data_IF_327256298393
#
_entry.id   IF_327256298393
#
_cell.length_a   1.000
_cell.length_b   1.000
_cell.length_c   1.000
_cell.angle_alpha   90.00
_cell.angle_beta   90.00
_cell.angle_gamma   90.00
#
_symmetry.space_group_name_H-M   'P 1'
#
loop_
_entity.id
_entity.type
_entity.pdbx_description
1 polymer ?
#
# COMPACT_ATOMS: atom_id res chain seq x y z
N UNK A 1 25.81 49.99 -10.15
CA UNK A 1 26.18 49.48 -9.56
C UNK A 1 24.84 48.47 -9.61
N UNK A 2 24.36 47.59 -9.72
CA UNK A 2 23.25 46.73 -9.32
C UNK A 2 23.64 45.39 -8.68
N UNK A 3 23.22 45.47 -7.56
CA UNK A 3 22.99 44.68 -6.77
C UNK A 3 22.24 43.15 -7.69
N UNK A 4 23.17 41.86 -7.33
CA UNK A 4 22.74 40.55 -7.40
C UNK A 4 21.95 39.68 -6.42
N UNK A 5 20.31 39.70 -6.19
CA UNK A 5 20.05 39.07 -5.45
C UNK A 5 19.98 37.70 -5.83
N UNK A 6 20.86 36.70 -5.14
CA UNK A 6 21.07 35.14 -5.46
C UNK A 6 19.86 34.58 -4.53
N UNK A 7 18.91 34.44 -4.96
CA UNK A 7 17.66 33.89 -4.35
C UNK A 7 18.47 32.13 -4.67
N UNK A 8 18.89 31.33 -3.29
CA UNK A 8 18.84 30.38 -2.97
C UNK A 8 17.67 29.47 -2.85
N UNK A 9 16.54 28.84 -3.82
CA UNK A 9 15.92 28.40 -3.61
C UNK A 9 16.26 27.11 -3.18
N UNK A 10 16.67 26.24 -2.21
CA UNK A 10 16.50 24.64 -2.63
C UNK A 10 15.31 24.61 -3.43
N UNK A 11 15.74 23.78 -4.33
CA UNK A 11 15.07 22.66 -5.40
C UNK A 11 14.42 21.83 -4.25
N UNK A 12 13.04 21.49 -3.75
CA UNK A 12 12.56 20.59 -2.93
C UNK A 12 11.71 19.77 -4.04
N UNK A 13 12.56 18.98 -5.01
CA UNK A 13 11.88 18.70 -5.76
C UNK A 13 10.42 17.71 -5.12
N UNK A 14 9.73 18.03 -4.78
CA UNK A 14 8.23 17.07 -4.41
C UNK A 14 7.99 16.69 -5.67
N UNK A 15 8.49 15.18 -5.57
CA UNK A 15 8.53 14.27 -7.00
C UNK A 15 6.40 13.96 -6.64
N UNK A 16 6.08 14.77 -7.48
CA UNK A 16 4.40 13.74 -7.71
C UNK A 16 4.32 12.77 -7.63
N UNK A 17 3.68 11.90 -6.65
CA UNK A 17 3.70 10.30 -7.05
C UNK A 17 3.15 10.23 -8.18
N UNK A 18 3.80 9.34 -9.52
CA UNK A 18 3.49 8.69 -10.79
C UNK A 18 2.91 7.44 -10.45
N UNK A 19 2.14 7.25 -11.57
CA UNK A 19 1.67 6.25 -12.10
C UNK A 19 3.00 5.02 -11.98
N UNK A 20 2.72 3.76 -11.60
CA UNK A 20 3.52 2.88 -11.30
C UNK A 20 3.79 2.12 -12.63
N UNK A 21 4.95 1.42 -12.69
CA UNK A 21 5.21 1.13 -13.64
C UNK A 21 6.20 -0.39 -13.55
N UNK A 22 5.40 -1.29 -14.41
CA UNK A 22 6.37 -2.38 -14.17
C UNK A 22 8.12 -3.15 -14.49
N UNK A 23 8.29 -1.96 -15.49
CA UNK A 23 9.76 -2.15 -15.82
C UNK A 23 11.12 -1.80 -14.45
N UNK A 24 10.58 -1.10 -13.68
CA UNK A 24 11.61 -1.16 -12.73
C UNK A 24 11.20 -2.67 -11.29
N UNK A 25 10.37 -3.39 -11.97
CA UNK A 25 10.51 -4.57 -11.28
C UNK A 25 11.02 -5.83 -11.56
N UNK A 26 12.03 -6.11 -10.88
CA UNK A 26 13.56 -7.02 -10.35
C UNK A 26 14.48 -6.23 -10.92
N UNK A 27 14.52 -4.86 -10.84
CA UNK A 27 15.41 -3.72 -11.13
C UNK A 27 15.86 -3.04 -9.93
N UNK A 28 14.79 -2.15 -9.51
CA UNK A 28 14.77 -1.32 -8.40
C UNK A 28 14.00 -1.66 -7.46
N UNK A 29 13.00 -2.93 -7.73
CA UNK A 29 11.67 -3.06 -6.74
C UNK A 29 11.41 -4.46 -6.60
N UNK A 30 11.09 -5.07 -5.63
CA UNK A 30 10.55 -6.10 -5.80
C UNK A 30 9.05 -5.77 -5.96
N UNK A 31 8.24 -6.69 -6.77
CA UNK A 31 6.59 -6.50 -6.92
C UNK A 31 5.52 -7.96 -7.32
N UNK A 32 4.54 -7.29 -7.61
CA UNK A 32 3.49 -8.17 -7.68
C UNK A 32 2.22 -7.38 -8.15
N UNK A 33 1.75 -7.90 -9.33
CA UNK A 33 1.10 -7.29 -10.48
C UNK A 33 -0.19 -8.53 -10.28
N UNK A 34 -1.41 -7.89 -10.59
CA UNK A 34 -2.55 -9.18 -10.62
C UNK A 34 -3.46 -8.29 -11.86
N UNK A 35 -4.29 -9.19 -12.32
CA UNK A 35 -4.61 -10.23 -12.52
C UNK A 35 -2.91 -11.10 -12.92
N UNK A 36 -2.84 -12.38 -12.90
CA UNK A 36 -1.22 -12.94 -13.59
C UNK A 36 -1.01 -12.86 -15.08
N UNK A 37 0.48 -12.53 -15.45
CA UNK A 37 0.58 -12.01 -16.76
C UNK A 37 -0.37 -11.02 -17.41
N UNK A 38 -0.44 -9.77 -16.55
CA UNK A 38 -0.84 -8.40 -16.64
C UNK A 38 0.31 -7.43 -17.81
N UNK A 39 0.38 -6.34 -17.54
CA UNK A 39 1.14 -5.49 -17.80
C UNK A 39 0.83 -3.42 -17.65
N UNK A 40 1.48 -2.62 -17.37
CA UNK A 40 0.86 -1.59 -17.12
C UNK A 40 -0.37 -1.06 -17.29
N UNK A 41 -0.96 -1.41 -18.15
CA UNK A 41 -2.39 -1.01 -18.78
C UNK A 41 -3.22 -2.44 -18.63
N UNK A 42 -2.89 -3.27 -18.36
CA UNK A 42 -4.17 -4.74 -18.12
C UNK A 42 -4.12 -4.79 -17.02
N UNK A 43 -2.71 -5.06 -16.05
CA UNK A 43 -3.08 -5.19 -14.60
C UNK A 43 -4.00 -4.40 -13.53
N UNK A 44 -5.04 -5.26 -13.00
CA UNK A 44 -5.94 -4.47 -12.15
C UNK A 44 -5.40 -3.70 -10.87
N UNK A 45 -4.20 -4.22 -10.04
CA UNK A 45 -3.14 -3.32 -9.47
C UNK A 45 -1.80 -3.91 -9.52
N UNK A 46 -0.94 -3.30 -8.95
CA UNK A 46 0.30 -3.50 -8.96
C UNK A 46 1.11 -3.00 -7.72
N UNK A 47 1.40 -4.21 -6.94
CA UNK A 47 2.10 -3.82 -5.32
C UNK A 47 3.46 -3.61 -5.57
N UNK A 48 4.54 -2.62 -5.55
CA UNK A 48 5.92 -3.18 -5.57
C UNK A 48 6.43 -2.50 -4.21
N UNK A 49 7.94 -3.08 -3.47
CA UNK A 49 8.45 -2.39 -2.20
C UNK A 49 10.02 -2.78 -2.46
N UNK A 50 10.99 -1.79 -1.68
CA UNK A 50 12.24 -1.67 -1.25
C UNK A 50 12.38 -1.89 -0.44
N UNK A 51 13.42 -1.89 0.69
CA UNK A 51 13.95 -1.73 1.60
C UNK A 51 14.93 -0.59 1.72
N UNK A 52 14.78 0.20 2.35
CA UNK A 52 16.07 1.27 2.49
C UNK A 52 16.16 1.36 3.66
N UNK A 53 17.32 0.71 4.14
CA UNK A 53 18.19 0.75 5.60
C UNK A 53 16.89 0.08 6.72
N UNK A 54 16.65 0.96 7.60
CA UNK A 54 15.56 0.56 8.43
C UNK A 54 14.09 0.81 7.68
N UNK A 55 13.44 1.40 6.74
CA UNK A 55 12.74 1.75 6.23
C UNK A 55 12.28 0.43 4.84
N UNK A 56 10.56 -0.04 4.82
CA UNK A 56 10.40 -0.60 3.58
C UNK A 56 9.65 0.83 2.72
N UNK A 57 9.88 0.87 1.97
CA UNK A 57 8.65 2.09 0.84
C UNK A 57 8.28 1.05 0.21
N UNK A 58 6.91 0.87 0.36
CA UNK A 58 5.60 0.43 -0.12
C UNK A 58 5.17 1.37 -1.20
N UNK A 59 4.71 1.21 -2.35
CA UNK A 59 4.05 1.62 -2.76
C UNK A 59 2.91 0.89 -3.62
N UNK A 60 1.63 0.97 -4.01
CA UNK A 60 0.77 0.33 -5.01
C UNK A 60 -0.10 1.17 -5.60
N UNK A 61 -0.81 0.90 -6.40
CA UNK A 61 -2.29 1.18 -7.37
C UNK A 61 -3.02 0.00 -7.38
N UNK A 62 -4.24 0.70 -8.33
CA UNK A 62 -4.76 -0.19 -8.59
C UNK A 62 -6.34 0.89 -9.69
N UNK A 63 -6.94 0.45 -10.89
CA UNK A 63 -8.06 0.39 -11.47
C UNK A 63 -8.75 1.20 -10.44
N UNK A 64 -9.20 2.83 -10.77
CA UNK A 64 -10.56 2.83 -10.44
C UNK A 64 -11.81 2.78 -11.19
N UNK A 65 -12.26 1.10 -11.56
CA UNK A 65 -12.91 0.95 -12.04
C UNK A 65 -14.41 1.49 -11.27
N UNK A 66 -14.35 1.52 -10.35
CA UNK A 66 -15.48 2.19 -9.85
C UNK A 66 -16.73 3.12 -10.50
N UNK A 67 -16.50 4.29 -10.98
CA UNK A 67 -17.20 5.24 -12.05
C UNK A 67 -17.61 6.24 -11.41
N UNK A 68 -17.94 7.28 -11.69
CA UNK A 68 -18.57 8.55 -10.41
C UNK A 68 -19.22 8.04 -9.58
N UNK A 69 -18.49 7.93 -8.27
CA UNK A 69 -19.01 7.22 -6.91
C UNK A 69 -19.24 8.45 -6.34
N UNK A 70 -20.49 9.29 -5.74
CA UNK A 70 -20.66 9.77 -4.46
C UNK A 70 -20.70 8.79 -3.30
N UNK A 71 -19.73 7.93 -3.64
CA UNK A 71 -19.13 7.38 -2.08
C UNK A 71 -17.49 7.81 -1.91
N UNK A 72 -16.72 7.13 -0.85
CA UNK A 72 -15.28 6.99 -0.75
C UNK A 72 -15.03 5.88 -1.35
N UNK A 73 -13.98 5.55 -1.18
CA UNK A 73 -13.32 4.72 -1.65
C UNK A 73 -12.02 4.31 -1.03
N UNK A 74 -11.57 2.85 -0.97
CA UNK A 74 -10.16 2.43 -0.05
C UNK A 74 -9.41 1.50 -1.24
N UNK A 75 -8.17 1.59 -0.91
CA UNK A 75 -6.97 0.57 -1.37
C UNK A 75 -6.43 0.29 -0.54
N UNK A 76 -6.08 -0.98 -0.02
CA UNK A 76 -5.37 -1.44 0.70
C UNK A 76 -4.25 -2.97 0.32
N UNK A 77 -3.15 -2.66 0.86
CA UNK A 77 -2.44 -3.96 1.09
C UNK A 77 -2.31 -4.61 2.83
N UNK A 78 -2.53 -6.12 2.79
CA UNK A 78 -2.02 -6.55 3.72
C UNK A 78 -0.97 -7.56 4.02
N UNK A 79 0.26 -7.62 4.77
CA UNK A 79 1.30 -8.19 5.41
C UNK A 79 0.75 -8.97 6.53
N UNK A 80 0.62 -10.61 5.59
CA UNK A 80 -0.08 -11.59 6.42
C UNK A 80 0.92 -12.65 7.05
N UNK A 81 0.60 -13.43 7.61
CA UNK A 81 1.00 -14.91 8.27
C UNK A 81 0.64 -15.77 7.56
N UNK A 82 -0.43 -15.49 6.28
CA UNK A 82 -0.88 -16.81 5.36
C UNK A 82 -1.87 -16.22 4.63
N UNK A 83 -2.77 -17.14 3.25
CA UNK A 83 -3.34 -16.16 2.38
C UNK A 83 -4.96 -16.23 2.91
N UNK A 84 -5.22 -16.10 4.22
CA UNK A 84 -6.65 -15.92 4.75
C UNK A 84 -6.34 -14.52 5.12
N UNK A 85 -8.01 -13.83 5.09
CA UNK A 85 -7.98 -12.55 5.69
C UNK A 85 -8.17 -12.85 7.07
N UNK A 86 -7.51 -12.55 8.17
CA UNK A 86 -7.38 -12.51 9.69
C UNK A 86 -5.97 -11.48 10.47
N UNK A 87 -5.19 -12.21 10.75
CA UNK A 87 -4.60 -11.48 11.90
C UNK A 87 -3.28 -10.46 11.04
N UNK A 88 -3.80 -9.45 10.45
CA UNK A 88 -3.16 -8.63 8.87
C UNK A 88 -2.36 -7.32 9.45
N UNK A 89 -1.79 -6.65 9.45
CA UNK A 89 -1.37 -5.64 9.18
C UNK A 89 -0.80 -4.61 7.77
N UNK A 90 -2.31 -3.80 7.95
CA UNK A 90 -2.74 -3.01 7.02
C UNK A 90 -2.02 -1.85 6.44
N UNK A 91 -1.76 -1.53 5.33
CA UNK A 91 -1.72 -0.48 4.56
C UNK A 91 -2.53 -0.27 3.92
N UNK A 92 -3.24 1.18 3.93
CA UNK A 92 -4.43 1.59 3.29
C UNK A 92 -4.48 3.02 3.26
N UNK A 93 -4.77 3.71 1.90
CA UNK A 93 -5.70 4.61 1.65
C UNK A 93 -6.97 4.61 1.51
N UNK A 94 -7.39 5.86 2.06
CA UNK A 94 -8.83 6.09 2.02
C UNK A 94 -8.99 7.66 0.98
N UNK A 95 -9.86 7.53 -0.19
CA UNK A 95 -9.81 8.43 -0.23
C UNK A 95 -11.83 8.66 -0.55
N UNK A 96 -11.76 10.47 0.05
CA UNK A 96 -13.73 10.83 -0.02
C UNK A 96 -13.93 11.11 -1.63
N UNK A 97 -15.07 11.42 -1.74
CA UNK A 97 -15.29 11.06 -3.02
C UNK A 97 -14.80 12.38 -3.92
N UNK A 98 -14.57 13.46 -3.74
CA UNK A 98 -13.67 14.46 -3.87
C UNK A 98 -12.09 14.11 -4.67
N UNK A 99 -11.84 12.98 -4.52
CA UNK A 99 -10.55 12.32 -4.67
C UNK A 99 -9.30 12.86 -3.39
N UNK A 100 -9.86 13.14 -2.47
CA UNK A 100 -8.74 13.62 -1.69
C UNK A 100 -8.47 12.22 -0.42
N UNK A 101 -7.12 11.93 -0.99
CA UNK A 101 -6.84 10.42 -0.42
C UNK A 101 -5.95 10.53 1.02
N UNK A 102 -6.10 9.77 1.79
CA UNK A 102 -5.22 9.88 3.11
C UNK A 102 -4.62 8.30 3.23
N UNK A 103 -3.28 8.25 3.60
CA UNK A 103 -2.56 7.19 3.75
C UNK A 103 -2.68 6.92 5.30
N UNK A 104 -3.17 5.69 6.18
CA UNK A 104 -3.33 4.76 7.44
C UNK A 104 -2.48 3.57 7.33
N UNK A 105 -2.47 3.23 8.44
CA UNK A 105 -2.55 2.14 8.91
C UNK A 105 -4.02 1.62 9.94
N UNK A 106 -4.07 -0.09 9.35
CA UNK A 106 -4.99 -0.43 10.20
C UNK A 106 -4.87 -2.18 10.57
N UNK A 107 -5.56 -2.80 11.06
CA UNK A 107 -5.17 -4.17 11.33
C UNK A 107 -6.60 -5.18 11.26
N UNK A 108 -6.57 -6.37 10.28
CA UNK A 108 -7.95 -7.08 10.21
C UNK A 108 -7.92 -7.91 11.40
N UNK A 109 -9.28 -8.06 11.74
CA UNK A 109 -9.06 -9.15 12.93
C UNK A 109 -10.35 -10.26 12.19
N UNK A 110 -10.34 -10.82 11.06
CA UNK A 110 -10.82 -11.93 10.44
C UNK A 110 -12.28 -10.91 9.53
N UNK A 111 -13.37 -10.49 10.43
CA UNK A 111 -14.38 -9.80 9.94
C UNK A 111 -14.20 -8.26 10.19
N UNK A 112 -13.59 -7.95 10.70
CA UNK A 112 -13.67 -6.79 11.31
C UNK A 112 -12.56 -6.05 10.76
N UNK A 113 -11.98 -4.43 10.62
CA UNK A 113 -10.88 -3.63 10.55
C UNK A 113 -10.64 -2.61 11.07
N UNK A 114 -9.61 -2.74 12.15
CA UNK A 114 -9.61 -1.42 13.57
C UNK A 114 -8.29 -1.13 13.16
N UNK A 115 -8.87 0.55 12.49
CA UNK A 115 -7.72 1.14 12.48
C UNK A 115 -6.58 1.70 13.82
N UNK A 116 -5.30 1.94 13.07
CA UNK A 116 -4.52 1.94 14.43
C UNK A 116 -3.38 3.31 13.85
N UNK A 117 -4.28 4.29 15.31
CA UNK A 117 -3.85 5.87 14.94
C UNK A 117 -2.69 5.73 15.43
N UNK A 118 -2.28 5.28 16.51
CA UNK A 118 -0.83 5.59 16.46
C UNK A 118 0.18 5.13 15.62
N UNK A 119 0.07 3.66 14.91
CA UNK A 119 0.71 3.17 14.18
C UNK A 119 1.36 3.89 13.07
N UNK A 120 -0.16 4.83 12.10
CA UNK A 120 -0.32 5.50 11.69
C UNK A 120 0.90 6.93 11.23
N UNK A 121 0.87 7.27 12.54
CA UNK A 121 1.31 8.43 12.79
C UNK A 121 2.81 8.23 12.87
N UNK A 122 3.30 6.91 13.42
CA UNK A 122 4.81 6.87 13.36
C UNK A 122 5.43 6.05 12.66
N UNK A 123 4.69 4.51 13.09
CA UNK A 123 5.57 3.73 11.55
C UNK A 123 5.41 4.44 9.80
N UNK A 124 4.69 5.09 9.92
CA UNK A 124 4.49 5.57 8.26
C UNK A 124 4.93 6.65 8.29
N UNK A 125 5.86 7.32 7.68
CA UNK A 125 6.71 8.66 6.30
C UNK A 125 6.16 8.48 5.41
N UNK A 126 5.97 9.64 4.87
CA UNK A 126 6.15 10.25 3.58
C UNK A 126 4.67 9.65 3.07
N UNK A 127 3.50 10.25 3.43
CA UNK A 127 2.64 9.17 3.00
C UNK A 127 1.86 9.91 1.61
N UNK A 128 1.51 9.56 0.78
CA UNK A 128 0.77 9.63 -0.37
C UNK A 128 -0.12 8.53 -0.83
N UNK A 129 -1.08 10.10 -1.10
CA UNK A 129 -2.51 8.81 -1.71
C UNK A 129 -3.06 9.78 -2.91
N UNK A 130 -3.51 9.45 -4.02
CA UNK A 130 -3.84 10.27 -5.31
C UNK A 130 -4.21 9.58 -6.32
N UNK A 131 -5.35 9.90 -6.44
CA UNK A 131 -6.28 9.56 -8.21
C UNK A 131 -5.56 10.49 -8.88
N UNK A 132 -5.30 9.43 -9.76
CA UNK A 132 -4.30 10.17 -11.19
C UNK A 132 -4.80 8.75 -12.40
N UNK A 133 -5.20 9.70 -13.63
CA UNK A 133 -5.65 8.54 -14.69
C UNK A 133 -6.70 7.78 -14.45
N UNK A 134 -7.47 7.53 -13.94
CA UNK A 134 -8.32 6.36 -13.42
C UNK A 134 -7.68 5.47 -12.39
N UNK A 135 -6.50 5.70 -12.04
CA UNK A 135 -6.10 4.90 -11.20
C UNK A 135 -5.99 5.32 -9.40
N UNK A 136 -6.41 4.59 -8.23
CA UNK A 136 -5.82 4.82 -7.21
C UNK A 136 -4.28 4.77 -6.53
N UNK A 137 -3.98 5.30 -6.70
CA UNK A 137 -1.93 5.27 -6.19
C UNK A 137 -1.43 5.54 -4.77
N UNK A 138 -1.04 5.10 -3.75
CA UNK A 138 -0.50 5.16 -2.66
C UNK A 138 1.05 4.74 -2.59
N UNK A 139 1.29 5.44 -1.43
CA UNK A 139 2.36 5.25 -1.35
C UNK A 139 2.87 5.73 0.14
N UNK A 140 3.95 4.78 1.32
CA UNK A 140 4.36 5.20 2.25
C UNK A 140 5.30 4.34 2.84
N UNK A 141 6.27 5.12 3.63
CA UNK A 141 7.72 4.53 4.30
C UNK A 141 7.45 4.17 5.38
N UNK A 142 7.30 2.48 5.65
CA UNK A 142 7.19 1.84 6.84
C UNK A 142 8.30 1.57 7.58
N UNK A 143 8.31 2.45 8.63
CA UNK A 143 9.59 2.20 9.49
C UNK A 143 9.71 1.22 10.83
N UNK A 144 10.45 0.40 10.27
CA UNK A 144 10.34 -0.76 11.60
C UNK A 144 10.60 -0.35 12.60
N UNK A 145 11.72 0.10 12.86
CA UNK A 145 12.14 0.32 14.39
C UNK A 145 11.17 1.08 15.46
N UNK A 146 9.79 2.12 14.20
CA UNK A 146 9.18 2.66 15.32
C UNK A 146 8.31 1.62 15.97
N UNK A 147 8.10 0.47 15.61
CA UNK A 147 7.51 -0.57 15.89
C UNK A 147 7.62 -0.74 17.56
N UNK A 148 8.77 -0.63 17.89
CA UNK A 148 9.70 -1.00 19.79
C UNK A 148 8.90 0.02 20.26
N UNK A 149 8.31 1.58 19.81
CA UNK A 149 7.66 2.57 20.89
C UNK A 149 6.30 2.59 20.49
N UNK A 150 5.46 1.54 19.95
CA UNK A 150 4.70 1.62 19.66
C UNK A 150 3.58 0.68 21.48
N UNK A 151 2.33 1.72 22.29
CA UNK A 151 2.14 1.06 22.90
C UNK A 151 1.41 -0.38 22.90
N UNK A 152 1.10 -1.20 23.56
CA UNK A 152 1.21 -2.95 23.71
C UNK A 152 0.17 -2.71 22.80
N UNK A 153 -1.21 -2.73 22.23
CA UNK A 153 -2.14 -2.75 22.11
C UNK A 153 -2.24 -2.79 20.87
N UNK A 154 -1.18 -1.44 19.52
CA UNK A 154 -1.04 -1.56 18.45
C UNK A 154 0.10 -2.28 18.58
N UNK A 155 0.67 -2.19 19.07
CA UNK A 155 2.40 -3.12 19.19
C UNK A 155 1.91 -4.43 18.36
N UNK A 156 1.05 -5.42 19.20
CA UNK A 156 0.61 -6.55 18.73
C UNK A 156 -0.09 -6.59 17.24
N UNK A 157 -0.36 -5.86 16.83
CA UNK A 157 -0.71 -5.60 15.73
C UNK A 157 -0.19 -5.12 14.12
N UNK A 158 0.75 -4.99 14.07
CA UNK A 158 1.85 -4.56 13.64
C UNK A 158 2.90 -5.65 13.16
N UNK A 159 3.02 -6.19 12.47
CA UNK A 159 4.28 -7.16 11.81
C UNK A 159 5.55 -6.61 12.28
N UNK A 160 6.51 -7.09 12.13
CA UNK A 160 7.96 -6.58 12.21
C UNK A 160 8.65 -7.45 11.07
N UNK A 161 8.69 -6.75 10.02
CA UNK A 161 9.13 -7.03 8.70
C UNK A 161 10.46 -7.69 8.78
N UNK A 162 11.34 -7.28 9.82
CA UNK A 162 12.85 -8.01 9.45
C UNK A 162 12.42 -9.82 10.16
N UNK A 163 11.58 -10.32 10.88
CA UNK A 163 11.12 -11.30 11.90
C UNK A 163 11.33 -12.61 10.10
N UNK A 164 10.36 -12.76 9.39
CA UNK A 164 10.23 -13.55 8.51
C UNK A 164 9.85 -13.37 7.13
N UNK A 165 9.25 -14.40 6.26
CA UNK A 165 8.62 -14.06 5.21
C UNK A 165 6.94 -13.76 5.57
N UNK A 166 6.42 -12.86 4.44
CA UNK A 166 4.88 -12.63 4.81
C UNK A 166 4.06 -12.91 3.32
N UNK A 167 3.10 -13.26 3.53
CA UNK A 167 2.33 -12.93 2.42
C UNK A 167 1.58 -11.98 2.36
N UNK A 168 1.45 -10.84 0.68
CA UNK A 168 1.03 -9.73 0.22
C UNK A 168 -0.58 -10.43 0.38
N UNK A 169 -1.52 -9.71 1.13
CA UNK A 169 -2.64 -9.38 0.39
C UNK A 169 -2.96 -8.15 -0.23
N UNK A 170 -4.09 -7.79 -0.87
CA UNK A 170 -4.89 -6.63 -1.46
C UNK A 170 -6.71 -6.89 -1.85
N UNK A 171 -6.62 -5.70 -1.26
CA UNK A 171 -7.87 -5.36 -1.06
C UNK A 171 -8.17 -4.22 -1.76
N UNK A 172 -9.65 -3.81 -2.04
CA UNK A 172 -10.35 -2.55 -2.46
C UNK A 172 -11.35 -2.69 -2.49
N UNK A 173 -12.86 -1.27 -2.56
CA UNK A 173 -13.92 -1.04 -2.65
C UNK A 173 -14.53 0.08 -2.00
N UNK A 174 -15.35 0.37 -1.70
CA UNK A 174 -16.38 1.23 -1.54
C UNK A 174 -15.70 1.89 0.13
N UNK A 175 -16.08 3.14 0.35
CA UNK A 175 -16.00 3.48 1.80
C UNK A 175 -17.63 4.61 2.26
N UNK A 176 -17.58 5.12 3.05
CA UNK A 176 -18.74 5.95 3.66
C UNK A 176 -18.80 7.02 2.96
N UNK A 177 -19.40 8.28 2.34
CA UNK A 177 -19.04 9.68 1.87
C UNK A 177 -18.66 10.13 2.85
N UNK A 178 -18.84 10.23 4.28
CA UNK A 178 -19.18 11.49 5.37
C UNK A 178 -17.87 10.46 6.40
N UNK A 179 -17.60 9.64 6.85
CA UNK A 179 -16.91 9.33 7.94
C UNK A 179 -15.42 7.86 7.37
N UNK A 180 -15.76 8.11 5.86
CA UNK A 180 -14.84 6.89 5.50
C UNK A 180 -14.32 5.79 5.72
N UNK A 181 -15.47 5.46 6.20
CA UNK A 181 -15.32 3.89 7.20
C UNK A 181 -15.55 3.08 5.77
N UNK A 182 -14.48 1.91 5.89
CA UNK A 182 -14.64 1.00 4.94
C UNK A 182 -16.17 0.17 4.55
N UNK A 183 -16.58 -0.25 3.53
CA UNK A 183 -17.30 -1.19 3.79
C UNK A 183 -16.43 -2.39 2.92
N UNK A 184 -17.09 -3.81 3.18
CA UNK A 184 -16.28 -5.28 3.16
C UNK A 184 -16.17 -5.25 1.32
N UNK A 185 -14.80 -5.65 1.35
CA UNK A 185 -15.08 -5.92 -0.03
C UNK A 185 -15.54 -7.00 -0.58
N UNK A 186 -15.74 -7.21 -1.75
CA UNK A 186 -15.99 -8.51 -2.45
C UNK A 186 -15.95 -9.69 -1.95
N UNK A 187 -17.33 -10.85 -1.52
CA UNK A 187 -16.87 -11.93 -0.79
C UNK A 187 -16.71 -13.11 -2.13
N UNK A 188 -17.36 -13.04 -2.86
CA UNK A 188 -16.93 -13.56 -3.82
C UNK A 188 -16.14 -13.82 -5.06
N UNK A 189 -16.10 -14.74 -5.93
CA UNK A 189 -14.83 -14.19 -6.94
C UNK A 189 -15.58 -13.65 -8.41
N UNK A 190 -16.66 -13.38 -8.45
CA UNK A 190 -17.21 -12.95 -9.96
C UNK A 190 -17.21 -11.33 -9.46
N UNK A 191 -16.89 -10.91 -8.20
CA UNK A 191 -16.87 -9.59 -7.61
C UNK A 191 -15.87 -9.13 -8.02
N UNK A 192 -16.11 -7.70 -8.89
CA UNK A 192 -14.09 -7.15 -8.88
C UNK A 192 -13.94 -6.80 -8.02
N UNK A 193 -14.58 -6.45 -6.75
CA UNK A 193 -13.86 -6.39 -5.61
C UNK A 193 -13.45 -7.34 -4.72
N UNK A 194 -13.18 -8.43 -5.31
CA UNK A 194 -12.91 -10.21 -4.35
C UNK A 194 -11.42 -9.60 -4.08
N UNK A 195 -10.94 -9.77 -3.18
CA UNK A 195 -9.46 -9.83 -2.89
C UNK A 195 -8.32 -10.91 -3.90
N UNK A 196 -6.79 -10.14 -3.45
CA UNK A 196 -6.31 -10.98 -4.68
C UNK A 196 -5.01 -11.08 -3.04
N UNK A 197 -4.49 -12.16 -3.14
CA UNK A 197 -3.41 -13.20 -2.03
C UNK A 197 -2.40 -13.74 -3.15
N UNK A 198 -1.12 -13.05 -2.71
CA UNK A 198 0.26 -14.20 -2.69
C UNK A 198 0.34 -15.61 -2.25
N UNK A 199 0.44 -16.75 -3.08
CA UNK A 199 0.66 -17.80 -2.56
C UNK A 199 1.85 -17.91 -2.63
N UNK A 200 2.84 -17.40 -2.53
CA UNK A 200 4.31 -17.37 -2.37
C UNK A 200 4.53 -16.36 -1.13
N UNK A 201 5.35 -16.65 -0.27
CA UNK A 201 5.48 -15.58 1.00
C UNK A 201 7.10 -14.68 0.72
N UNK A 202 7.01 -13.59 1.03
CA UNK A 202 7.93 -12.31 0.39
C UNK A 202 9.31 -11.91 1.63
N UNK A 203 10.07 -11.95 1.46
CA UNK A 203 11.47 -11.04 2.64
C UNK A 203 11.19 -9.87 2.09
N UNK A 204 11.41 -8.27 3.20
CA UNK A 204 11.70 -7.11 3.23
C UNK A 204 13.01 -7.05 3.19
N UNK A 205 13.55 -7.48 2.36
CA UNK A 205 15.27 -7.66 2.84
C UNK A 205 16.12 -6.59 1.79
N UNK A 206 16.92 -5.97 1.95
CA UNK A 206 18.07 -5.06 1.10
C UNK A 206 18.77 -5.80 -0.07
N UNK A 207 19.29 -7.21 0.72
CA UNK A 207 20.60 -7.39 0.49
C UNK A 207 20.16 -9.32 0.86
N UNK A 208 19.43 -9.70 0.20
CA UNK A 208 19.08 -10.81 0.05
C UNK A 208 18.53 -11.62 -1.33
N UNK A 209 17.95 -12.51 -1.77
CA UNK A 209 17.50 -13.42 -3.31
C UNK A 209 16.30 -13.01 -3.43
N UNK A 210 15.76 -12.26 -2.52
CA UNK A 210 14.25 -11.74 -2.13
C UNK A 210 14.03 -10.45 -2.47
N UNK A 211 15.38 -9.58 -2.45
CA UNK A 211 15.51 -8.29 -2.22
C UNK A 211 14.81 -7.72 -4.26
N UNK A 212 14.85 -8.55 -5.04
CA UNK A 212 14.25 -8.01 -6.37
C UNK A 212 12.98 -8.89 -7.14
N UNK A 213 12.18 -9.66 -6.11
CA UNK A 213 11.66 -10.74 -6.45
C UNK A 213 10.46 -10.18 -7.10
N UNK A 214 9.79 -10.79 -8.25
CA UNK A 214 8.35 -10.99 -9.11
C UNK A 214 8.05 -11.96 -8.22
N UNK A 215 6.70 -11.48 -7.62
CA UNK A 215 5.70 -12.64 -7.73
C UNK A 215 5.11 -13.05 -8.45
N UNK A 216 4.39 -14.28 -9.12
CA UNK A 216 3.66 -14.63 -10.29
C UNK A 216 2.66 -15.74 -9.59
N UNK A 217 2.82 -16.05 -8.39
CA UNK A 217 1.96 -17.35 -7.73
C UNK A 217 0.66 -16.60 -6.71
N UNK A 218 0.20 -15.93 -7.27
CA UNK A 218 -1.34 -15.55 -6.59
C UNK A 218 -2.71 -16.68 -6.82
N UNK A 219 -3.90 -15.94 -5.70
CA UNK A 219 -4.85 -16.74 -5.85
C UNK A 219 -6.08 -15.45 -5.74
N UNK A 220 -7.17 -15.74 -6.07
CA UNK A 220 -8.34 -15.02 -5.45
C UNK A 220 -9.45 -16.10 -4.40
#
# INVERSE_FOLDING_TARGET
MPVYVISNQKLQLSTALSTLSLNECGKSYSCWAFPPNCDDRSCDGIVRWKRIGDSVLFEWQAKDNLGEVSEGRYSSIAISNDEYMGDDTVLECVFSPNGVGRVQMSFNAAYSNLPLPIASNRVLRNKQAVMRDGKMICSANFEISEIAGLPLMEKKRVHDLNRKKYMIQYAKGLADRSTLTKKVHGTNNINEFYPWSTNEAVRFCERCSDSRKIVTEMGQ
#
